data_IF_777749612382
#
_entry.id   IF_777749612382
#
_cell.length_a   1.000
_cell.length_b   1.000
_cell.length_c   1.000
_cell.angle_alpha   90.00
_cell.angle_beta   90.00
_cell.angle_gamma   90.00
#
_symmetry.space_group_name_H-M   'P 1'
#
loop_
_entity.id
_entity.type
_entity.pdbx_description
1 polymer ?
#
# COMPACT_ATOMS: atom_id res chain seq x y z
N UNK A 1 -25.20 37.87 29.03
CA UNK A 1 -23.78 37.53 28.71
C UNK A 1 -23.78 35.87 28.17
N UNK A 2 -23.78 35.99 26.25
CA UNK A 2 -23.98 34.78 25.90
C UNK A 2 -23.02 34.62 25.75
N UNK A 3 -22.36 32.85 25.26
CA UNK A 3 -21.32 32.37 24.85
C UNK A 3 -21.85 32.04 23.25
N UNK A 4 -20.99 32.55 22.15
CA UNK A 4 -21.13 31.93 20.65
C UNK A 4 -20.17 30.77 21.07
N UNK A 5 -21.41 29.65 20.44
CA UNK A 5 -19.85 28.16 20.07
C UNK A 5 -20.43 28.55 18.76
N UNK A 6 -18.75 28.69 18.18
CA UNK A 6 -18.55 28.80 16.65
C UNK A 6 -18.38 27.01 16.24
N UNK A 7 -19.38 26.70 15.05
CA UNK A 7 -19.63 25.46 14.77
C UNK A 7 -17.88 25.26 13.65
N UNK A 8 -17.26 24.77 13.29
CA UNK A 8 -16.57 24.37 12.51
C UNK A 8 -16.43 23.15 11.67
N UNK A 9 -17.21 24.04 10.38
CA UNK A 9 -17.57 22.78 9.44
C UNK A 9 -16.53 22.35 8.75
N UNK A 10 -16.50 21.07 8.86
CA UNK A 10 -15.21 20.10 8.26
C UNK A 10 -16.07 20.35 6.57
N UNK A 11 -15.22 20.98 5.88
CA UNK A 11 -15.79 20.82 4.49
C UNK A 11 -15.08 19.81 3.75
N UNK A 12 -15.58 18.69 3.38
CA UNK A 12 -15.28 18.28 2.29
C UNK A 12 -14.93 18.48 0.87
N UNK A 13 -13.80 18.43 0.20
CA UNK A 13 -13.56 18.71 -1.11
C UNK A 13 -14.19 17.83 -1.66
N UNK A 14 -14.93 18.24 -2.40
CA UNK A 14 -15.48 17.65 -3.87
C UNK A 14 -14.66 17.91 -4.51
N UNK A 15 -14.61 16.17 -5.00
CA UNK A 15 -13.72 15.72 -6.72
C UNK A 15 -14.59 16.45 -7.48
N UNK A 16 -14.09 17.08 -8.14
CA UNK A 16 -14.72 18.33 -9.44
C UNK A 16 -14.30 17.17 -10.67
N UNK A 17 -14.84 16.42 -10.83
CA UNK A 17 -14.88 15.35 -12.42
C UNK A 17 -15.00 16.25 -13.67
N UNK A 18 -13.54 16.06 -14.37
CA UNK A 18 -13.57 16.37 -15.18
C UNK A 18 -14.83 16.13 -16.58
N UNK A 19 -15.66 16.76 -17.11
CA UNK A 19 -16.70 16.70 -18.47
C UNK A 19 -16.08 16.63 -19.76
N UNK A 20 -15.67 15.27 -20.12
CA UNK A 20 -15.13 15.23 -21.47
C UNK A 20 -16.13 15.38 -22.89
N UNK A 21 -16.07 15.81 -24.08
CA UNK A 21 -16.97 16.68 -24.73
C UNK A 21 -17.93 15.13 -25.58
N UNK A 22 -17.70 13.73 -25.09
CA UNK A 22 -18.05 12.70 -25.81
C UNK A 22 -18.90 12.38 -24.22
N UNK A 23 -19.72 12.99 -23.09
CA UNK A 23 -20.41 12.39 -22.07
C UNK A 23 -20.46 11.63 -21.32
N UNK A 24 -18.85 10.51 -21.32
CA UNK A 24 -18.52 9.74 -20.19
C UNK A 24 -17.78 11.12 -19.11
N UNK A 25 -18.70 10.59 -17.67
CA UNK A 25 -17.74 10.84 -16.45
C UNK A 25 -16.59 9.97 -16.53
N UNK A 26 -15.62 10.65 -16.45
CA UNK A 26 -14.46 10.14 -16.18
C UNK A 26 -14.25 10.16 -14.83
N UNK A 27 -14.39 8.95 -14.11
CA UNK A 27 -14.32 9.11 -12.55
C UNK A 27 -13.25 8.99 -12.31
N UNK A 28 -12.50 9.84 -11.50
CA UNK A 28 -10.70 9.44 -11.12
C UNK A 28 -10.58 8.62 -10.14
N UNK A 29 -9.29 8.48 -10.42
CA UNK A 29 -9.22 7.30 -9.52
C UNK A 29 -8.78 7.40 -7.89
N UNK A 30 -10.00 6.30 -7.82
CA UNK A 30 -9.83 6.45 -5.85
C UNK A 30 -9.18 5.70 -5.34
N UNK A 31 -8.78 6.21 -3.88
CA UNK A 31 -7.98 5.30 -3.33
C UNK A 31 -8.75 5.18 -1.77
N UNK A 32 -8.70 4.08 -1.37
CA UNK A 32 -9.42 3.31 0.12
C UNK A 32 -8.35 2.34 0.59
N UNK A 33 -8.66 2.17 1.99
CA UNK A 33 -8.19 0.95 2.32
C UNK A 33 -8.63 -0.37 2.41
N UNK A 34 -7.89 -1.23 2.04
CA UNK A 34 -8.36 -2.53 2.02
C UNK A 34 -9.25 -2.99 3.17
N UNK A 35 -10.28 -3.79 2.97
CA UNK A 35 -11.22 -4.06 3.95
C UNK A 35 -11.36 -5.68 3.25
N UNK A 36 -12.21 -6.45 4.49
CA UNK A 36 -12.09 -7.83 4.20
C UNK A 36 -13.43 -8.70 3.28
N UNK A 37 -14.15 -7.24 2.88
CA UNK A 37 -14.56 -7.59 1.39
C UNK A 37 -13.73 -7.50 0.18
N UNK A 38 -12.62 -6.98 0.24
CA UNK A 38 -11.88 -6.83 -0.76
C UNK A 38 -10.52 -7.97 -1.00
N UNK A 39 -10.24 -8.59 0.23
CA UNK A 39 -9.30 -9.80 0.20
C UNK A 39 -9.25 -11.00 -0.76
N UNK A 40 -10.12 -11.65 -0.97
CA UNK A 40 -10.02 -12.38 -2.42
C UNK A 40 -9.66 -11.51 -3.62
N UNK A 41 -9.97 -10.81 -4.21
CA UNK A 41 -9.19 -9.73 -5.30
C UNK A 41 -7.90 -9.36 -5.48
N UNK A 42 -7.87 -8.63 -3.96
CA UNK A 42 -6.65 -8.32 -3.23
C UNK A 42 -4.82 -9.14 -3.25
N UNK A 43 -5.69 -10.90 -2.68
CA UNK A 43 -4.83 -11.94 -3.00
C UNK A 43 -4.63 -12.34 -4.06
N UNK A 44 -5.53 -12.41 -5.36
CA UNK A 44 -5.14 -12.42 -6.59
C UNK A 44 -4.13 -11.66 -7.23
N UNK A 45 -4.40 -10.36 -6.95
CA UNK A 45 -3.26 -9.55 -7.51
C UNK A 45 -2.24 -9.15 -7.00
N UNK A 46 -2.02 -10.10 -5.45
CA UNK A 46 -0.39 -10.22 -5.22
C UNK A 46 -0.20 -11.51 -5.96
N UNK A 47 -0.68 -12.88 -6.00
CA UNK A 47 -0.02 -13.56 -6.99
C UNK A 47 0.25 -13.46 -8.14
N UNK A 48 -0.68 -12.68 -9.23
CA UNK A 48 -0.23 -12.01 -10.30
C UNK A 48 0.97 -10.99 -9.93
N UNK A 49 1.09 -10.70 -9.11
CA UNK A 49 2.67 -9.54 -8.51
C UNK A 49 3.78 -10.55 -8.96
N UNK A 50 3.39 -11.29 -7.64
CA UNK A 50 4.58 -12.81 -7.79
C UNK A 50 5.12 -13.20 -9.30
N UNK A 51 3.88 -13.42 -10.07
CA UNK A 51 4.17 -14.00 -11.04
C UNK A 51 5.19 -13.19 -12.05
N UNK A 52 4.53 -11.91 -12.10
CA UNK A 52 5.70 -10.53 -12.67
C UNK A 52 6.96 -10.68 -12.60
N UNK A 53 7.18 -10.92 -11.22
CA UNK A 53 8.58 -11.02 -10.11
C UNK A 53 9.13 -12.59 -10.53
N UNK A 54 8.37 -13.48 -11.35
CA UNK A 54 9.48 -14.56 -11.54
C UNK A 54 9.41 -15.69 -10.82
N UNK A 55 8.56 -15.39 -9.75
CA UNK A 55 8.24 -16.64 -8.71
C UNK A 55 7.54 -17.99 -8.99
N UNK A 56 8.19 -19.22 -8.36
CA UNK A 56 7.51 -20.25 -9.10
C UNK A 56 6.31 -20.32 -8.34
N UNK A 57 5.08 -20.84 -9.11
CA UNK A 57 3.87 -21.67 -8.53
C UNK A 57 3.81 -22.66 -8.36
N UNK A 58 4.51 -23.14 -7.05
CA UNK A 58 4.46 -24.47 -6.75
C UNK A 58 4.13 -25.15 -5.73
N UNK A 59 3.52 -24.41 -5.33
CA UNK A 59 1.96 -24.13 -4.51
C UNK A 59 1.15 -23.56 -4.30
N UNK A 60 -0.34 -23.63 -3.52
CA UNK A 60 -1.45 -22.83 -3.45
C UNK A 60 -1.26 -22.20 -2.71
N UNK A 61 -0.69 -20.52 -3.16
CA UNK A 61 -0.15 -19.52 -1.80
C UNK A 61 -1.95 -18.79 -1.60
N UNK A 62 -3.13 -19.07 -2.10
CA UNK A 62 -3.94 -18.16 -1.45
C UNK A 62 -4.70 -18.60 -0.20
N UNK A 63 -4.66 -19.54 0.25
CA UNK A 63 -5.26 -19.74 2.17
C UNK A 63 -4.13 -19.35 2.92
N UNK A 64 -3.05 -19.47 2.33
CA UNK A 64 -1.97 -19.14 3.18
C UNK A 64 -2.17 -17.54 3.05
N UNK A 65 -2.13 -16.66 2.34
CA UNK A 65 -2.20 -15.55 2.15
C UNK A 65 -3.52 -14.47 2.55
N UNK A 66 -4.58 -15.62 2.38
CA UNK A 66 -6.09 -15.45 3.41
C UNK A 66 -6.06 -15.56 4.66
N UNK A 67 -4.84 -16.18 5.45
CA UNK A 67 -5.24 -16.49 6.92
C UNK A 67 -4.04 -15.21 7.22
N UNK A 68 -3.22 -15.11 6.71
CA UNK A 68 -2.17 -13.64 7.42
C UNK A 68 -2.50 -12.42 7.21
N UNK A 69 -3.81 -12.49 5.98
CA UNK A 69 -3.40 -10.82 5.74
C UNK A 69 -5.19 -10.65 7.06
N UNK A 70 -6.17 -11.25 6.69
CA UNK A 70 -7.51 -11.71 8.12
C UNK A 70 -6.43 -11.23 9.35
N UNK A 71 -5.83 -12.35 10.02
CA UNK A 71 -5.47 -11.85 11.44
C UNK A 71 -4.40 -10.46 11.36
N UNK A 72 -3.42 -10.45 10.88
CA UNK A 72 -3.04 -9.15 10.49
C UNK A 72 -3.83 -8.05 10.71
N UNK A 73 -4.36 -7.57 9.93
CA UNK A 73 -5.57 -6.41 9.61
C UNK A 73 -6.09 -6.80 10.74
N UNK A 74 -7.26 -7.64 11.50
CA UNK A 74 -8.02 -7.51 12.82
C UNK A 74 -6.72 -6.90 14.01
N UNK A 75 -5.65 -7.47 14.02
CA UNK A 75 -4.64 -7.07 14.93
C UNK A 75 -3.83 -5.39 15.23
N UNK A 76 -3.91 -5.12 13.29
CA UNK A 76 -3.69 -4.02 13.19
C UNK A 76 -2.01 -3.61 12.87
N UNK A 77 -1.82 -5.09 12.72
CA UNK A 77 -0.11 -5.27 12.05
C UNK A 77 0.04 -5.04 10.79
N UNK A 78 -1.42 -4.95 9.95
CA UNK A 78 -1.09 -5.18 8.31
C UNK A 78 -2.11 -3.83 8.21
N UNK A 79 -1.56 -2.88 6.91
CA UNK A 79 -2.66 -1.89 6.40
C UNK A 79 -2.50 -1.62 4.82
N UNK A 80 -3.48 -1.99 3.97
CA UNK A 80 -3.35 -1.74 2.49
C UNK A 80 -3.85 -0.76 1.91
N UNK A 81 -3.65 0.06 1.06
CA UNK A 81 -4.14 1.29 -0.09
C UNK A 81 -4.54 0.43 -1.32
N UNK A 82 -5.72 0.62 -1.78
CA UNK A 82 -6.12 0.42 -3.01
C UNK A 82 -6.52 1.73 -3.47
N UNK A 83 -5.84 1.34 -5.40
CA UNK A 83 -6.55 2.18 -6.27
C UNK A 83 -7.72 1.81 -7.19
N UNK A 84 -8.44 2.64 -6.93
CA UNK A 84 -9.94 2.17 -7.89
C UNK A 84 -10.05 2.81 -9.33
N UNK A 85 -10.72 2.22 -10.63
CA UNK A 85 -11.32 2.57 -11.05
C UNK A 85 -12.75 2.54 -11.26
N UNK A 86 -13.45 3.07 -10.76
CA UNK A 86 -15.13 3.16 -10.86
C UNK A 86 -14.98 1.85 -9.72
N UNK A 87 -15.42 0.62 -10.00
CA UNK A 87 -15.31 -0.51 -8.82
C UNK A 87 -14.15 -1.53 -9.16
N UNK A 88 -13.61 -1.20 -10.02
CA UNK A 88 -12.29 -1.99 -10.20
C UNK A 88 -10.96 -1.38 -9.32
N UNK A 89 -10.83 -2.61 -8.58
CA UNK A 89 -9.17 -3.01 -8.03
C UNK A 89 -8.23 -2.25 -9.31
N UNK A 90 -7.54 -1.71 -9.20
CA UNK A 90 -6.27 -1.57 -10.56
C UNK A 90 -4.97 -0.89 -9.86
N UNK A 91 -4.95 -1.30 -8.57
CA UNK A 91 -3.54 -0.88 -8.18
C UNK A 91 -3.92 -1.27 -6.73
N UNK A 92 -2.59 -1.96 -5.73
CA UNK A 92 -2.41 -2.16 -4.38
C UNK A 92 -1.05 -1.85 -4.14
N UNK A 93 -0.98 -1.81 -2.68
CA UNK A 93 0.06 -1.58 -1.68
C UNK A 93 0.24 -2.15 -0.61
N UNK A 94 1.01 -2.81 0.10
CA UNK A 94 0.58 -3.44 1.59
C UNK A 94 1.97 -3.18 2.39
N UNK A 95 1.21 -2.57 3.47
CA UNK A 95 2.51 -2.59 4.73
C UNK A 95 2.55 -3.39 5.75
N UNK A 96 3.53 -3.98 6.52
CA UNK A 96 3.37 -5.08 7.85
C UNK A 96 4.00 -4.49 8.48
N UNK A 97 3.72 -4.10 9.95
CA UNK A 97 4.14 -3.31 10.88
C UNK A 97 5.02 -4.84 11.48
N UNK A 98 6.36 -4.62 12.03
CA UNK A 98 7.13 -5.85 12.75
C UNK A 98 7.98 -5.13 13.77
N UNK A 99 7.88 -5.24 14.71
CA UNK A 99 8.84 -4.82 15.78
C UNK A 99 10.24 -5.70 16.16
N UNK A 100 11.26 -5.38 16.69
CA UNK A 100 12.81 -6.02 16.66
C UNK A 100 13.33 -5.18 17.84
N UNK A 101 14.57 -5.49 18.48
CA UNK A 101 15.22 -5.34 19.02
C UNK A 101 15.93 -3.65 19.03
N UNK A 102 15.37 -2.80 19.79
CA UNK A 102 15.86 -1.14 19.76
C UNK A 102 17.64 -1.15 19.61
N UNK A 103 17.17 -0.41 18.03
CA UNK A 103 19.08 -0.35 17.82
C UNK A 103 19.16 1.48 17.80
N UNK A 104 20.32 1.96 17.55
CA UNK A 104 20.82 3.26 17.49
C UNK A 104 20.32 4.08 15.47
N UNK A 105 19.79 3.24 15.05
CA UNK A 105 19.52 3.91 13.59
C UNK A 105 17.65 3.34 13.75
N UNK A 106 17.17 2.69 14.62
CA UNK A 106 15.62 2.78 14.93
C UNK A 106 15.37 2.44 16.62
N UNK A 107 15.18 3.44 17.04
CA UNK A 107 15.24 2.99 18.64
C UNK A 107 13.74 2.86 19.00
N UNK A 108 12.66 2.79 18.30
CA UNK A 108 11.63 2.36 18.48
C UNK A 108 11.42 1.01 17.99
N UNK A 109 12.72 0.79 17.74
CA UNK A 109 12.28 -1.12 16.78
C UNK A 109 11.17 -1.72 15.77
N UNK A 110 10.30 -0.57 16.02
CA UNK A 110 9.05 -0.31 14.66
C UNK A 110 9.67 -0.61 13.30
N UNK A 111 9.63 -1.50 12.70
CA UNK A 111 9.77 -1.52 11.14
C UNK A 111 8.34 -1.81 10.65
N UNK A 112 8.09 -0.78 9.14
CA UNK A 112 7.47 -0.83 8.10
C UNK A 112 8.08 -2.10 7.14
N UNK A 113 7.15 -3.26 6.85
CA UNK A 113 8.09 -3.76 5.60
C UNK A 113 6.71 -3.81 4.05
N UNK A 114 7.10 -2.57 3.66
CA UNK A 114 6.23 -2.74 1.92
C UNK A 114 6.41 -3.93 1.47
N UNK A 115 5.04 -4.35 1.48
CA UNK A 115 4.88 -5.04 0.11
C UNK A 115 3.78 -5.18 -0.94
N UNK A 116 3.60 -6.38 -1.47
CA UNK A 116 2.10 -6.26 -2.83
C UNK A 116 2.31 -4.66 -3.35
N UNK A 117 3.31 -4.19 -3.48
CA UNK A 117 2.86 -2.78 -4.41
C UNK A 117 2.62 -2.99 -6.30
N UNK A 118 1.82 -3.27 -6.22
CA UNK A 118 1.13 -3.79 -7.94
C UNK A 118 0.75 -2.51 -8.32
N UNK A 119 0.61 -2.35 -9.80
CA UNK A 119 -0.51 -1.28 -10.54
C UNK A 119 -0.66 -2.23 -11.68
N UNK A 120 -2.24 -2.29 -12.23
CA UNK A 120 -2.35 -3.10 -13.41
C UNK A 120 -1.41 -2.37 -14.89
N UNK A 121 -1.03 -3.03 -15.52
CA UNK A 121 -0.06 -2.91 -16.91
C UNK A 121 -0.56 -1.72 -17.71
N UNK A 122 -2.26 -2.07 -17.66
CA UNK A 122 -2.83 -0.90 -18.34
C UNK A 122 -3.35 0.47 -18.11
N UNK A 123 -2.86 0.49 -16.49
CA UNK A 123 -2.73 1.95 -15.91
C UNK A 123 -1.45 2.62 -15.36
N UNK A 124 -0.31 1.73 -15.52
CA UNK A 124 1.21 2.35 -14.91
C UNK A 124 1.38 3.25 -15.94
N UNK A 125 2.53 4.35 -15.35
CA UNK A 125 2.89 5.35 -15.45
C UNK A 125 1.68 6.60 -15.42
N UNK A 126 0.84 6.44 -14.71
CA UNK A 126 -0.06 7.07 -14.19
C UNK A 126 0.26 7.86 -12.68
N UNK A 127 1.28 7.87 -11.77
CA UNK A 127 1.59 8.29 -11.44
C UNK A 127 0.61 7.14 -9.79
N UNK A 128 0.03 6.12 -9.83
CA UNK A 128 -0.77 5.57 -8.61
C UNK A 128 0.00 4.66 -8.11
N UNK A 129 0.86 4.35 -8.41
CA UNK A 129 2.34 3.53 -7.20
C UNK A 129 2.86 4.47 -6.55
N UNK A 130 3.20 5.57 -6.83
CA UNK A 130 3.24 7.02 -6.28
C UNK A 130 2.37 7.20 -5.08
N UNK A 131 1.18 7.29 -5.32
CA UNK A 131 0.14 7.53 -4.49
C UNK A 131 0.07 6.69 -3.28
N UNK A 132 -0.09 5.32 -3.93
CA UNK A 132 -0.04 4.56 -2.90
C UNK A 132 0.82 3.85 -1.89
N UNK A 133 2.30 4.13 -2.35
CA UNK A 133 3.37 4.61 -1.54
C UNK A 133 3.24 5.86 -0.93
N UNK A 134 3.09 6.57 -1.08
CA UNK A 134 2.69 7.78 0.22
C UNK A 134 1.50 7.39 0.97
N UNK A 135 0.60 6.89 0.53
CA UNK A 135 -0.60 6.51 1.69
C UNK A 135 -0.03 5.48 2.75
N UNK A 136 0.94 4.59 2.53
CA UNK A 136 1.37 3.37 3.36
C UNK A 136 2.77 3.82 4.22
N UNK A 137 3.12 4.88 3.19
CA UNK A 137 4.48 5.39 4.52
C UNK A 137 3.85 6.28 5.50
N UNK A 138 3.05 6.91 5.11
CA UNK A 138 2.03 7.54 6.29
C UNK A 138 1.59 6.72 7.04
N UNK A 139 0.84 5.73 7.03
CA UNK A 139 0.43 4.66 7.95
C UNK A 139 1.78 4.05 8.61
N UNK A 140 3.24 4.06 8.33
CA UNK A 140 4.07 3.23 9.10
C UNK A 140 4.29 4.44 9.69
N UNK A 141 4.47 5.80 9.42
CA UNK A 141 4.85 6.83 10.48
C UNK A 141 3.78 7.23 11.41
N UNK A 142 2.33 6.81 11.08
CA UNK A 142 1.23 6.70 12.34
C UNK A 142 1.44 6.03 13.32
N UNK A 143 1.89 4.50 12.68
CA UNK A 143 2.10 3.35 13.40
C UNK A 143 3.17 3.83 14.72
N UNK A 144 4.47 4.31 14.06
CA UNK A 144 5.78 5.12 14.84
C UNK A 144 6.85 4.00 14.77
N UNK A 145 6.46 3.75 12.62
CA UNK A 145 7.78 3.13 12.47
C UNK A 145 8.85 4.05 12.73
N UNK A 146 9.94 3.82 13.21
CA UNK A 146 11.53 4.37 12.92
C UNK A 146 11.70 4.15 11.21
N UNK A 147 11.68 3.56 10.70
CA UNK A 147 11.61 3.01 9.04
C UNK A 147 11.23 1.92 8.17
N UNK A 148 11.19 2.19 7.01
CA UNK A 148 10.25 1.79 6.06
C UNK A 148 11.72 0.72 5.36
N UNK A 149 11.28 -0.47 5.12
CA UNK A 149 12.02 -1.26 4.25
C UNK A 149 10.99 -2.33 3.29
N UNK A 150 11.76 -2.37 2.62
CA UNK A 150 11.44 -2.98 1.01
C UNK A 150 12.69 -3.96 0.10
N UNK A 151 12.24 -5.50 -0.26
CA UNK A 151 13.07 -6.28 -1.11
C UNK A 151 12.44 -5.67 -2.36
N UNK A 152 12.99 -4.64 -3.09
CA UNK A 152 12.56 -3.79 -4.28
C UNK A 152 12.94 -5.43 -5.40
N UNK A 153 11.74 -5.26 -6.46
CA UNK A 153 11.68 -6.26 -7.93
C UNK A 153 12.60 -4.73 -8.73
N UNK A 154 13.22 -5.01 -9.74
CA UNK A 154 13.78 -4.17 -10.79
C UNK A 154 12.83 -3.27 -11.55
N UNK A 155 12.03 -3.61 -11.68
CA UNK A 155 10.84 -2.56 -11.98
C UNK A 155 10.61 -1.44 -10.64
N UNK A 156 10.52 -1.93 -9.39
CA UNK A 156 10.36 -0.79 -7.94
C UNK A 156 11.34 -0.08 -7.96
N UNK A 157 12.66 -0.60 -8.41
CA UNK A 157 13.81 0.60 -7.89
C UNK A 157 13.78 1.82 -8.15
N UNK A 158 13.16 2.45 -9.45
CA UNK A 158 13.37 3.30 -9.77
C UNK A 158 12.04 4.13 -8.75
N UNK A 159 11.08 3.47 -8.79
CA UNK A 159 10.06 4.52 -8.06
C UNK A 159 10.81 4.57 -6.44
N UNK A 160 10.86 3.72 -6.14
CA UNK A 160 11.53 3.24 -4.20
C UNK A 160 13.09 4.69 -4.09
N UNK A 161 13.91 4.43 -5.23
CA UNK A 161 14.78 5.51 -5.25
C UNK A 161 14.66 7.00 -5.30
N UNK A 162 13.24 7.70 -6.50
CA UNK A 162 13.39 8.55 -6.22
C UNK A 162 12.20 9.13 -5.39
N UNK A 163 11.74 7.86 -4.39
CA UNK A 163 11.09 8.03 -3.27
C UNK A 163 12.07 8.49 -1.93
N UNK A 164 13.14 8.13 -1.96
CA UNK A 164 14.34 8.23 -1.25
C UNK A 164 15.06 7.60 -0.17
N UNK A 165 14.17 5.57 -0.95
CA UNK A 165 14.61 4.34 -0.86
C UNK A 165 15.98 4.89 -1.08
N UNK A 166 17.08 3.95 0.32
CA UNK A 166 18.68 4.12 -0.09
C UNK A 166 18.61 2.12 -0.11
N UNK A 167 19.12 1.91 -0.86
CA UNK A 167 20.35 0.37 -1.11
C UNK A 167 20.75 0.65 0.07
N UNK A 168 20.28 -0.87 0.93
CA UNK A 168 21.39 -1.59 2.05
C UNK A 168 21.91 -3.06 1.76
N UNK A 169 23.07 -2.78 0.89
CA UNK A 169 24.14 -4.18 0.22
C UNK A 169 23.72 -5.15 1.41
N UNK A 170 24.08 -4.74 3.13
CA UNK A 170 24.29 -5.69 4.04
C UNK A 170 22.98 -6.79 4.27
N UNK A 171 21.72 -7.18 3.40
CA UNK A 171 20.76 -7.85 3.30
C UNK A 171 21.75 -9.37 3.36
N UNK A 172 21.55 -10.14 4.23
CA UNK A 172 21.83 -11.93 3.55
C UNK A 172 20.37 -12.44 4.00
N UNK A 173 20.52 -13.52 3.28
CA UNK A 173 19.25 -14.65 3.56
C UNK A 173 19.74 -15.89 3.90
N UNK A 174 19.28 -16.95 4.52
CA UNK A 174 19.63 -18.25 4.68
C UNK A 174 18.41 -18.81 4.36
N UNK A 175 18.14 -19.59 3.52
CA UNK A 175 16.96 -20.86 3.94
C UNK A 175 17.00 -22.13 4.23
N UNK A 176 15.60 -22.01 4.81
CA UNK A 176 15.52 -23.33 5.58
C UNK A 176 14.70 -24.50 4.99
#
# INVERSE_FOLDING_TARGET
MGIFYARIGCQATENQGFRTAWGGVQMGIVYKKLTTSDLEVYIQMRIEQLREEGAKEDIDLAPALMDYYSRHMADGTFVSWLAFDGDTIIGTSGMSFVEKPPYFGCPSGRIGLLSSMFTNPAYRRRGIAKELLDRVVNEAKSYGCGTVQITASEMGVKLYTAYGFVHNDNFMQYKL
#
